data_IF_886811460832
#
_entry.id   IF_886811460832
#
_cell.length_a   1.000
_cell.length_b   1.000
_cell.length_c   1.000
_cell.angle_alpha   90.00
_cell.angle_beta   90.00
_cell.angle_gamma   90.00
#
_symmetry.space_group_name_H-M   'P 1'
#
loop_
_entity.id
_entity.type
_entity.pdbx_description
1 polymer ?
#
# COMPACT_ATOMS: atom_id res chain seq x y z
N UNK A 1 20.65 7.66 -31.05
CA UNK A 1 20.26 8.18 -29.58
C UNK A 1 19.26 8.46 -30.04
N UNK A 2 18.19 8.31 -28.96
CA UNK A 2 17.14 8.04 -28.89
C UNK A 2 16.77 9.43 -27.72
N UNK A 3 16.15 10.73 -27.51
CA UNK A 3 16.02 11.11 -26.50
C UNK A 3 14.76 10.33 -25.63
N UNK A 4 15.11 10.94 -24.34
CA UNK A 4 13.72 10.21 -23.24
C UNK A 4 13.26 11.75 -23.25
N UNK A 5 11.83 11.37 -23.24
CA UNK A 5 11.02 12.45 -22.88
C UNK A 5 10.94 12.60 -21.33
N UNK A 6 11.08 14.95 -21.48
CA UNK A 6 10.89 15.37 -20.48
C UNK A 6 9.68 15.00 -19.75
N UNK A 7 10.14 14.59 -18.46
CA UNK A 7 9.14 14.73 -17.34
C UNK A 7 8.92 16.40 -16.45
N UNK A 8 8.06 16.92 -16.95
CA UNK A 8 7.11 18.34 -16.48
C UNK A 8 7.24 18.01 -14.87
N UNK A 9 8.04 18.65 -14.13
CA UNK A 9 7.77 18.62 -12.67
C UNK A 9 6.90 19.91 -12.65
N UNK A 10 5.53 19.30 -11.84
CA UNK A 10 4.65 20.10 -11.93
C UNK A 10 5.23 21.14 -10.48
N UNK A 11 5.50 22.25 -10.63
CA UNK A 11 6.05 22.81 -9.40
C UNK A 11 5.14 23.70 -8.88
N UNK A 12 4.28 23.65 -8.11
CA UNK A 12 3.12 24.26 -7.65
C UNK A 12 3.67 25.49 -6.98
N UNK A 13 3.11 27.00 -6.79
CA UNK A 13 3.25 27.99 -6.20
C UNK A 13 3.97 28.00 -4.78
N UNK A 14 4.12 27.51 -4.00
CA UNK A 14 4.83 27.51 -2.98
C UNK A 14 5.88 26.35 -3.29
N UNK A 15 7.46 26.73 -2.36
CA UNK A 15 8.34 26.54 -2.80
C UNK A 15 9.04 25.38 -2.23
N UNK A 16 7.84 24.33 -2.09
CA UNK A 16 8.06 23.44 -1.90
C UNK A 16 7.82 22.14 -2.89
N UNK A 17 8.61 21.28 -3.14
CA UNK A 17 8.32 20.20 -3.76
C UNK A 17 7.15 19.34 -2.94
N UNK A 18 5.89 18.67 -4.22
CA UNK A 18 5.03 18.03 -3.35
C UNK A 18 5.40 16.66 -2.97
N UNK A 19 5.69 16.09 -1.58
CA UNK A 19 6.58 15.50 -1.45
C UNK A 19 5.51 13.53 -2.16
N UNK A 20 6.06 13.07 -2.48
CA UNK A 20 5.73 11.34 -2.85
C UNK A 20 4.63 10.82 -1.92
N UNK A 21 3.56 10.43 -2.22
CA UNK A 21 3.11 9.52 -1.21
C UNK A 21 3.89 8.36 -0.90
N UNK A 22 3.64 7.87 0.39
CA UNK A 22 4.34 6.48 0.84
C UNK A 22 3.15 5.65 1.04
N UNK A 23 2.99 4.55 0.64
CA UNK A 23 2.79 3.16 1.11
C UNK A 23 3.32 2.23 1.60
N UNK A 24 2.85 1.81 2.79
CA UNK A 24 3.27 0.53 3.34
C UNK A 24 2.51 -0.73 3.02
N UNK A 25 2.90 -1.83 2.57
CA UNK A 25 1.81 -3.02 1.62
C UNK A 25 2.70 -4.08 2.22
N UNK A 26 1.65 -5.19 2.46
CA UNK A 26 2.23 -6.60 2.53
C UNK A 26 1.50 -6.83 3.77
N UNK A 27 1.50 -8.39 4.19
CA UNK A 27 0.54 -9.15 4.69
C UNK A 27 0.54 -8.83 6.64
N UNK A 28 2.04 -8.17 7.30
CA UNK A 28 2.36 -7.51 8.21
C UNK A 28 3.09 -6.14 8.35
N UNK A 29 2.65 -5.13 7.49
CA UNK A 29 2.82 -3.64 8.48
C UNK A 29 2.42 -3.49 9.38
N UNK A 30 2.88 -3.17 10.51
CA UNK A 30 2.75 -2.56 11.73
C UNK A 30 3.93 -1.60 11.91
N UNK A 31 3.51 -0.79 11.57
CA UNK A 31 4.29 0.88 11.86
C UNK A 31 3.38 1.73 12.59
N UNK A 32 3.13 1.62 13.47
CA UNK A 32 2.20 2.30 14.57
C UNK A 32 3.37 3.24 14.93
N UNK A 33 3.37 4.32 14.58
CA UNK A 33 4.53 4.84 14.91
C UNK A 33 3.37 6.21 16.14
N UNK A 34 3.54 6.58 17.04
CA UNK A 34 3.69 7.38 17.61
C UNK A 34 4.81 7.91 18.05
N UNK A 35 5.62 8.20 17.03
CA UNK A 35 7.07 8.64 17.22
C UNK A 35 6.75 9.54 15.68
N UNK A 36 6.54 11.53 16.48
CA UNK A 36 6.69 12.59 15.64
C UNK A 36 7.40 12.47 14.26
N UNK A 37 6.88 12.32 12.49
CA UNK A 37 7.90 12.95 11.96
C UNK A 37 8.40 13.96 11.75
N UNK A 38 8.18 15.25 12.79
CA UNK A 38 8.40 16.32 12.81
C UNK A 38 10.19 16.57 13.33
N UNK A 39 10.19 15.37 14.22
CA UNK A 39 11.75 15.06 14.70
C UNK A 39 12.69 14.96 13.45
N UNK A 40 12.13 14.65 12.12
CA UNK A 40 13.33 14.50 11.16
C UNK A 40 13.00 15.36 9.95
N UNK A 41 12.58 16.60 10.56
CA UNK A 41 12.27 17.96 9.68
C UNK A 41 11.20 17.15 8.50
N UNK A 42 10.32 16.44 8.58
CA UNK A 42 9.19 16.01 7.34
C UNK A 42 7.80 16.14 7.96
N UNK A 43 7.45 17.55 7.12
CA UNK A 43 5.90 17.94 7.85
C UNK A 43 5.13 16.41 7.94
N UNK A 44 4.19 16.84 8.55
CA UNK A 44 3.35 15.40 8.88
C UNK A 44 2.42 14.89 7.99
N UNK A 45 2.42 13.54 7.59
CA UNK A 45 1.59 13.09 6.25
C UNK A 45 0.12 13.30 7.12
N UNK A 46 -1.01 12.83 6.27
CA UNK A 46 -1.81 12.26 6.77
C UNK A 46 -2.08 10.81 7.01
N UNK A 47 -2.25 10.54 7.85
CA UNK A 47 -2.38 9.30 8.13
C UNK A 47 -3.90 8.24 7.26
N UNK A 48 -3.68 7.19 6.18
CA UNK A 48 -4.94 6.53 6.26
C UNK A 48 -4.30 5.20 6.88
N UNK A 49 -5.03 4.81 7.81
CA UNK A 49 -5.37 3.64 8.77
C UNK A 49 -5.47 2.15 7.86
N UNK A 50 -5.26 1.32 8.26
CA UNK A 50 -5.90 -0.03 7.52
C UNK A 50 -7.87 -0.30 7.97
N UNK A 51 -8.39 0.60 6.28
CA UNK A 51 -9.35 0.73 5.64
C UNK A 51 -10.30 -0.95 6.05
N UNK A 52 -9.33 -1.79 5.95
CA UNK A 52 -9.85 -3.19 5.80
C UNK A 52 -10.74 -3.98 7.19
N UNK A 53 -10.34 -3.30 8.28
CA UNK A 53 -11.24 -3.66 9.57
C UNK A 53 -12.56 -2.86 9.71
N UNK A 54 -12.30 -1.68 9.04
CA UNK A 54 -13.28 -0.55 9.10
C UNK A 54 -14.39 -1.42 8.28
N UNK A 55 -13.96 -1.64 7.35
CA UNK A 55 -15.22 -2.66 6.16
C UNK A 55 -15.74 -3.52 6.62
N UNK A 56 -14.59 -4.36 7.56
CA UNK A 56 -15.52 -5.54 7.68
C UNK A 56 -16.73 -5.40 8.95
N UNK A 57 -16.27 -4.18 9.85
CA UNK A 57 -17.31 -4.09 11.00
C UNK A 57 -18.23 -2.98 10.30
N UNK A 58 -18.23 -2.85 9.45
CA UNK A 58 -19.48 -1.49 8.71
C UNK A 58 -20.67 -2.44 7.94
N UNK A 59 -19.83 -3.68 7.08
CA UNK A 59 -20.27 -4.12 6.41
C UNK A 59 -20.67 -6.02 6.95
N UNK A 60 -20.54 -5.85 8.08
CA UNK A 60 -20.68 -7.73 8.36
C UNK A 60 -20.35 -8.30 8.43
N UNK A 61 -18.36 -8.11 7.76
CA UNK A 61 -18.07 -9.29 6.98
C UNK A 61 -17.40 -9.86 8.16
N UNK A 62 -16.73 -10.93 8.03
CA UNK A 62 -15.92 -12.02 8.98
C UNK A 62 -14.96 -12.67 8.22
N UNK A 63 -13.94 -13.03 8.31
CA UNK A 63 -12.43 -13.63 7.85
C UNK A 63 -13.20 -15.33 6.71
N UNK A 64 -14.00 -15.87 7.82
CA UNK A 64 -14.81 -16.81 6.96
C UNK A 64 -15.22 -15.97 5.38
N UNK A 65 -15.82 -15.04 5.42
CA UNK A 65 -16.03 -14.58 4.05
C UNK A 65 -14.78 -14.71 2.83
N UNK A 66 -13.78 -14.42 3.24
CA UNK A 66 -12.73 -14.28 2.30
C UNK A 66 -12.36 -15.66 1.46
N UNK A 67 -12.80 -16.55 1.66
CA UNK A 67 -12.56 -17.76 1.40
C UNK A 67 -14.03 -18.07 0.60
N UNK A 68 -15.19 -17.34 0.69
CA UNK A 68 -16.17 -17.51 -0.25
C UNK A 68 -16.12 -16.70 -1.68
N UNK A 69 -16.08 -17.32 -2.56
CA UNK A 69 -16.21 -16.61 -4.19
C UNK A 69 -16.79 -15.32 -3.83
N UNK A 70 -18.29 -15.18 -3.38
CA UNK A 70 -18.60 -14.25 -4.15
C UNK A 70 -19.25 -13.21 -2.86
N UNK A 71 -18.73 -13.55 -1.41
CA UNK A 71 -18.43 -12.39 -0.62
C UNK A 71 -17.13 -11.79 -0.27
N UNK A 72 -15.96 -12.87 -0.92
CA UNK A 72 -14.87 -12.32 -0.74
C UNK A 72 -14.50 -11.72 -1.70
N UNK A 73 -15.12 -11.43 -3.08
CA UNK A 73 -15.21 -10.38 -4.01
C UNK A 73 -16.10 -9.09 -3.60
N UNK A 74 -16.89 -9.18 -2.80
CA UNK A 74 -17.46 -8.22 -2.53
C UNK A 74 -17.06 -7.65 -1.49
N UNK A 75 -16.53 -8.00 -0.18
CA UNK A 75 -15.53 -7.71 0.83
C UNK A 75 -14.55 -6.66 -0.18
N UNK A 76 -13.50 -7.43 -1.37
CA UNK A 76 -12.23 -6.99 -2.16
C UNK A 76 -12.91 -5.73 -2.32
N UNK A 77 -14.24 -5.67 -3.18
CA UNK A 77 -14.19 -4.69 -3.93
C UNK A 77 -14.82 -3.13 -3.14
N UNK A 78 -15.48 -3.51 -1.43
CA UNK A 78 -15.68 -2.47 -0.60
C UNK A 78 -14.38 -2.25 0.35
N UNK A 79 -13.58 -3.09 0.52
CA UNK A 79 -12.35 -2.31 0.57
C UNK A 79 -11.42 -1.74 -0.40
N UNK A 80 -11.12 -2.04 -1.32
CA UNK A 80 -11.00 -1.11 -2.92
C UNK A 80 -11.79 0.56 -2.78
N UNK A 81 -13.31 0.11 -3.03
CA UNK A 81 -14.05 1.36 -2.89
C UNK A 81 -13.31 2.56 -1.59
N UNK A 82 -13.24 1.74 -0.63
CA UNK A 82 -12.80 2.77 0.69
C UNK A 82 -11.65 3.55 0.77
N UNK A 83 -10.81 2.51 0.63
CA UNK A 83 -9.12 2.75 0.10
C UNK A 83 -9.63 3.81 -0.88
N UNK A 84 -9.44 3.54 -2.54
CA UNK A 84 -9.43 4.69 -3.02
C UNK A 84 -10.18 6.26 -2.45
N UNK A 85 -11.41 6.28 -1.81
CA UNK A 85 -12.24 7.09 -1.42
C UNK A 85 -11.31 8.02 -0.29
N UNK A 86 -10.90 7.28 0.69
CA UNK A 86 -9.30 7.94 1.31
C UNK A 86 -8.33 8.43 1.46
N UNK A 87 -7.61 7.90 0.25
CA UNK A 87 -6.56 8.58 -1.07
C UNK A 87 -7.19 10.05 -1.45
N UNK A 88 -9.14 9.89 -2.10
CA UNK A 88 -9.26 10.78 -2.66
C UNK A 88 -9.35 12.61 -1.77
N UNK A 89 -9.62 11.72 -0.74
CA UNK A 89 -9.78 13.31 0.14
C UNK A 89 -8.34 13.50 0.96
N UNK A 90 -7.25 13.31 0.69
CA UNK A 90 -5.78 13.44 0.49
C UNK A 90 -5.16 13.92 -0.58
N UNK A 91 -6.20 14.68 -1.50
CA UNK A 91 -5.52 15.00 -2.80
C UNK A 91 -4.08 16.50 -2.55
N UNK A 92 -4.61 17.48 -1.58
CA UNK A 92 -4.19 18.46 -1.36
C UNK A 92 -3.19 17.92 -0.49
N UNK A 93 -2.68 17.53 -0.22
CA UNK A 93 -1.92 16.82 1.19
C UNK A 93 -1.08 15.60 0.51
N UNK A 94 0.49 14.93 0.95
CA UNK A 94 0.68 13.91 0.86
C UNK A 94 0.04 13.01 2.06
N UNK A 95 0.49 11.43 1.67
CA UNK A 95 0.19 10.68 2.64
C UNK A 95 0.98 9.36 3.44
N UNK A 96 0.51 8.93 4.33
CA UNK A 96 1.44 7.71 4.55
C UNK A 96 -0.03 6.68 4.17
N UNK A 97 -0.36 5.33 3.47
CA UNK A 97 -1.33 4.42 3.66
C UNK A 97 -1.04 3.67 4.27
N UNK A 98 -1.32 3.11 5.74
CA UNK A 98 -1.40 1.75 6.11
C UNK A 98 -2.21 0.57 5.00
N UNK A 99 -1.50 0.13 3.87
CA UNK A 99 -2.54 -0.92 2.76
C UNK A 99 -2.71 0.26 1.80
N UNK A 100 -2.73 -0.66 0.25
CA UNK A 100 -3.14 0.05 -0.44
C UNK A 100 -4.20 -0.67 -1.15
N UNK A 101 -4.68 -0.21 -1.87
CA UNK A 101 -5.55 -0.66 -2.85
C UNK A 101 -5.05 -2.51 -3.61
N UNK A 102 -3.69 -2.46 -4.12
CA UNK A 102 -2.97 -3.63 -4.48
C UNK A 102 -3.43 -4.61 -3.52
N UNK A 103 -2.94 -4.34 -2.05
CA UNK A 103 -3.83 -5.75 -1.47
C UNK A 103 -5.03 -6.28 -1.01
N UNK A 104 -6.05 -5.37 -1.90
CA UNK A 104 -7.67 -5.90 -2.26
C UNK A 104 -7.14 -6.96 -3.52
N UNK A 105 -6.38 -6.73 -4.71
CA UNK A 105 -6.91 -7.07 -5.97
C UNK A 105 -5.86 -8.57 -5.30
N UNK A 106 -4.68 -8.37 -4.33
CA UNK A 106 -3.81 -9.38 -3.84
C UNK A 106 -4.77 -10.89 -3.82
N UNK A 107 -5.36 -10.11 -2.51
CA UNK A 107 -6.60 -10.81 -1.49
C UNK A 107 -7.73 -11.34 -2.45
N UNK A 108 -8.17 -10.93 -3.58
CA UNK A 108 -9.18 -11.30 -4.50
C UNK A 108 -8.67 -12.28 -5.76
N UNK A 109 -7.19 -12.42 -6.08
CA UNK A 109 -6.44 -13.31 -6.66
C UNK A 109 -6.69 -14.58 -5.87
N UNK A 110 -5.71 -14.10 -4.93
CA UNK A 110 -5.60 -15.42 -4.23
C UNK A 110 -6.73 -16.30 -3.65
N UNK A 111 -7.79 -15.75 -2.66
CA UNK A 111 -8.84 -16.09 -2.06
C UNK A 111 -10.37 -16.49 -3.06
N UNK A 112 -9.95 -15.85 -4.37
CA UNK A 112 -11.27 -15.91 -4.88
C UNK A 112 -11.23 -16.27 -6.23
N UNK A 113 -10.08 -16.01 -6.88
CA UNK A 113 -9.77 -16.52 -7.52
C UNK A 113 -9.37 -15.36 -9.17
N UNK A 114 -8.16 -15.42 -10.65
CA UNK A 114 -8.14 -14.49 -11.31
C UNK A 114 -9.77 -14.02 -11.43
N UNK A 115 -10.23 -14.73 -12.21
CA UNK A 115 -12.19 -13.75 -12.00
C UNK A 115 -11.81 -12.47 -11.37
N UNK A 116 -11.94 -12.49 -10.02
CA UNK A 116 -12.34 -11.45 -8.82
C UNK A 116 -11.27 -10.65 -9.19
N UNK A 117 -9.78 -11.36 -9.47
CA UNK A 117 -8.74 -10.36 -10.08
C UNK A 117 -9.18 -9.08 -11.27
N UNK A 118 -9.56 -10.05 -12.44
CA UNK A 118 -10.15 -9.04 -13.77
C UNK A 118 -11.35 -7.78 -13.19
N UNK A 119 -12.15 -8.35 -12.68
CA UNK A 119 -13.13 -7.63 -12.28
C UNK A 119 -12.85 -6.19 -11.58
N UNK A 120 -12.02 -6.55 -10.23
CA UNK A 120 -11.51 -5.45 -9.37
C UNK A 120 -10.26 -4.41 -10.58
N UNK A 121 -9.52 -5.02 -11.52
CA UNK A 121 -8.22 -4.40 -12.01
C UNK A 121 -9.27 -3.84 -13.07
N UNK A 122 -10.51 -4.04 -13.50
CA UNK A 122 -11.39 -3.25 -14.59
C UNK A 122 -12.00 -2.16 -13.94
N UNK A 123 -11.58 -2.15 -12.42
CA UNK A 123 -12.70 -0.30 -12.19
C UNK A 123 -11.73 0.70 -12.33
N UNK A 124 -12.51 1.54 -12.05
CA UNK A 124 -11.92 2.90 -12.38
C UNK A 124 -10.85 3.49 -11.13
N UNK A 125 -11.54 3.09 -9.77
CA UNK A 125 -10.29 3.44 -8.60
C UNK A 125 -9.63 2.46 -8.55
N UNK A 126 -9.53 1.09 -9.13
CA UNK A 126 -7.94 0.64 -9.54
C UNK A 126 -7.40 1.27 -10.14
N UNK A 127 -7.87 2.31 -11.62
CA UNK A 127 -6.61 2.95 -12.50
C UNK A 127 -6.14 3.86 -11.71
N UNK A 128 -7.27 4.70 -10.92
CA UNK A 128 -6.59 6.27 -10.36
C UNK A 128 -5.40 5.59 -9.07
N UNK A 129 -5.61 4.44 -8.25
CA UNK A 129 -4.67 4.52 -7.48
C UNK A 129 -2.94 3.57 -7.55
N UNK A 130 -3.31 2.78 -9.16
CA UNK A 130 -2.38 2.23 -9.53
C UNK A 130 -1.68 3.49 -10.07
N UNK A 131 -2.10 4.46 -10.75
CA UNK A 131 -1.48 5.91 -11.82
C UNK A 131 -0.98 6.49 -9.74
N UNK A 132 -1.97 6.88 -8.78
CA UNK A 132 -0.53 7.39 -7.57
C UNK A 132 0.24 6.66 -7.16
N UNK A 133 0.15 5.17 -7.06
CA UNK A 133 1.53 4.29 -6.66
C UNK A 133 2.60 4.21 -7.89
N UNK A 134 2.30 4.48 -8.87
CA UNK A 134 3.59 5.21 -9.98
C UNK A 134 4.18 5.97 -9.42
N UNK A 135 3.48 6.84 -8.76
CA UNK A 135 4.48 7.80 -8.75
C UNK A 135 4.52 8.00 -7.01
N UNK A 136 4.81 7.30 -6.74
CA UNK A 136 4.58 6.84 -5.08
C UNK A 136 6.12 6.21 -4.61
N UNK A 137 5.82 6.38 -2.88
CA UNK A 137 7.11 5.42 -2.65
C UNK A 137 6.36 4.49 -1.96
N UNK A 138 6.37 3.17 -2.24
CA UNK A 138 5.79 1.78 -2.07
C UNK A 138 6.91 1.01 -1.24
N UNK A 139 6.82 0.75 -0.05
CA UNK A 139 6.96 0.25 0.94
C UNK A 139 6.57 -1.19 1.11
N UNK A 140 7.36 -2.71 0.50
CA UNK A 140 7.02 -3.78 1.21
C UNK A 140 7.10 -4.34 2.45
N UNK A 141 6.52 -4.27 3.28
CA UNK A 141 6.74 -5.36 4.40
C UNK A 141 7.19 -6.47 4.36
N UNK A 142 8.16 -7.14 4.42
CA UNK A 142 8.12 -8.95 4.10
C UNK A 142 7.45 -9.48 5.48
N UNK A 143 6.76 -10.30 5.44
CA UNK A 143 6.03 -11.31 6.24
C UNK A 143 7.12 -11.73 6.92
N UNK A 144 7.42 -11.60 8.38
CA UNK A 144 8.21 -13.02 9.31
C UNK A 144 7.64 -14.33 9.73
N UNK A 145 8.19 -15.31 9.56
CA UNK A 145 7.86 -16.76 9.91
C UNK A 145 7.69 -17.06 11.43
N UNK A 146 7.09 -15.86 12.09
CA UNK A 146 7.59 -16.06 13.47
C UNK A 146 5.92 -15.49 14.35
N UNK A 147 5.20 -16.39 14.94
CA UNK A 147 4.59 -16.77 16.33
C UNK A 147 3.22 -16.90 16.09
N UNK A 148 2.49 -17.24 14.93
CA UNK A 148 1.53 -17.51 14.49
C UNK A 148 0.98 -19.10 13.93
N UNK A 149 1.16 -20.43 14.54
CA UNK A 149 0.84 -21.73 14.05
C UNK A 149 0.17 -21.89 13.11
N UNK A 150 -0.33 -21.89 11.43
CA UNK A 150 -1.04 -22.21 10.45
C UNK A 150 -1.23 -21.24 9.68
N UNK A 151 -0.79 -19.71 10.30
CA UNK A 151 -1.06 -18.64 9.55
C UNK A 151 -0.05 -18.07 8.48
N UNK A 152 1.07 -19.11 8.26
CA UNK A 152 2.29 -18.57 7.96
C UNK A 152 2.34 -19.48 6.77
N UNK A 153 2.09 -20.22 6.02
CA UNK A 153 2.05 -20.45 4.51
C UNK A 153 1.31 -19.45 3.97
N UNK A 154 -0.22 -18.88 4.48
CA UNK A 154 -0.78 -17.72 3.80
C UNK A 154 -0.31 -16.82 3.59
N UNK A 155 0.27 -16.35 4.32
CA UNK A 155 1.23 -14.78 4.76
C UNK A 155 2.64 -14.94 3.16
N UNK A 156 3.17 -16.07 3.71
CA UNK A 156 4.22 -15.87 2.54
C UNK A 156 3.53 -16.34 0.92
N UNK A 157 2.59 -16.84 0.86
CA UNK A 157 2.07 -17.21 -0.27
C UNK A 157 1.22 -15.60 -0.71
N UNK A 158 0.83 -14.83 0.06
CA UNK A 158 0.72 -13.15 0.13
C UNK A 158 1.81 -12.56 -0.53
N UNK A 159 2.82 -12.56 0.35
CA UNK A 159 3.83 -11.59 0.01
C UNK A 159 4.81 -12.17 -1.32
N UNK A 160 4.61 -13.56 -2.02
CA UNK A 160 4.96 -13.90 -2.73
C UNK A 160 4.03 -12.90 -4.21
N UNK A 161 2.74 -13.16 -3.79
CA UNK A 161 2.09 -12.45 -4.92
C UNK A 161 1.66 -11.15 -5.45
N UNK A 162 1.77 -10.08 -3.99
CA UNK A 162 2.15 -8.95 -3.91
C UNK A 162 3.58 -8.48 -4.68
N UNK A 163 4.23 -9.30 -4.38
CA UNK A 163 5.75 -8.96 -5.07
C UNK A 163 5.47 -9.23 -7.02
N UNK A 164 4.68 -10.46 -7.27
CA UNK A 164 4.27 -10.89 -8.69
C UNK A 164 3.68 -9.58 -9.04
N UNK A 165 2.73 -9.34 -8.53
CA UNK A 165 1.11 -7.88 -9.12
C UNK A 165 2.23 -6.91 -9.34
N UNK A 166 2.91 -6.39 -8.24
CA UNK A 166 3.95 -5.25 -8.36
C UNK A 166 4.88 -5.01 -9.22
N UNK A 167 5.16 -6.07 -9.86
CA UNK A 167 5.88 -6.20 -11.26
C UNK A 167 5.25 -6.32 -12.63
N UNK A 168 4.18 -6.86 -12.33
CA UNK A 168 3.20 -6.93 -13.38
C UNK A 168 2.55 -5.62 -13.76
N UNK A 169 2.21 -4.82 -12.34
CA UNK A 169 1.86 -3.48 -12.60
C UNK A 169 2.61 -2.26 -12.90
N UNK A 170 3.74 -2.38 -12.89
CA UNK A 170 5.29 -1.91 -12.97
C UNK A 170 5.43 -0.77 -12.27
N UNK A 171 5.22 -1.47 -10.99
CA UNK A 171 4.92 -0.21 -9.46
C UNK A 171 6.13 -0.65 -8.63
N UNK A 172 7.11 0.45 -8.57
CA UNK A 172 8.88 0.09 -8.07
C UNK A 172 8.20 0.20 -6.89
N UNK A 173 9.34 -0.29 -5.91
CA UNK A 173 9.29 -0.72 -4.25
C UNK A 173 10.19 -1.07 -3.81
N UNK A 174 10.70 -0.77 -2.79
CA UNK A 174 11.53 -0.70 -1.96
C UNK A 174 10.91 -2.17 -0.86
N UNK A 175 11.90 -3.05 -0.19
CA UNK A 175 11.68 -4.01 0.94
C UNK A 175 11.89 -3.21 1.85
N UNK A 176 10.97 -3.23 3.36
CA UNK A 176 11.33 -3.40 4.74
C UNK A 176 11.36 -5.13 5.54
N UNK A 177 13.03 -5.41 5.53
CA UNK A 177 13.17 -6.56 5.34
C UNK A 177 12.75 -7.12 7.07
N UNK A 178 12.39 -8.41 7.11
CA UNK A 178 11.62 -9.01 8.10
C UNK A 178 12.64 -9.22 9.22
N UNK A 179 13.99 -8.92 8.87
CA UNK A 179 15.04 -9.06 9.61
C UNK A 179 15.08 -8.15 10.92
N UNK A 180 14.97 -7.09 10.61
CA UNK A 180 15.01 -5.34 11.00
C UNK A 180 13.60 -5.74 12.18
N UNK A 181 14.03 -6.02 13.28
CA UNK A 181 12.64 -5.84 14.65
C UNK A 181 12.12 -4.84 15.31
N UNK A 182 13.63 -3.67 15.18
CA UNK A 182 13.57 -2.51 15.97
C UNK A 182 12.49 -1.79 15.44
N UNK A 183 11.66 -1.05 15.94
CA UNK A 183 10.52 -0.14 15.15
C UNK A 183 11.29 1.78 14.57
N UNK A 184 12.15 1.63 16.22
CA UNK A 184 13.18 2.90 15.96
C UNK A 184 14.04 2.44 13.74
N UNK A 185 14.54 1.41 14.06
CA UNK A 185 15.25 1.41 12.47
C UNK A 185 14.87 0.65 11.58
N UNK A 186 13.27 0.85 11.37
CA UNK A 186 12.00 0.36 10.54
C UNK A 186 11.67 1.77 9.70
N UNK A 187 11.63 2.70 11.07
CA UNK A 187 11.05 3.88 10.58
C UNK A 187 12.85 4.65 10.38
N UNK A 188 13.31 4.81 10.61
CA UNK A 188 14.84 5.24 10.30
C UNK A 188 14.89 4.53 8.76
N UNK A 189 14.72 3.69 8.02
CA UNK A 189 14.76 3.12 6.79
C UNK A 189 13.63 3.60 5.93
N UNK A 190 12.50 3.46 6.57
CA UNK A 190 11.55 4.58 5.68
C UNK A 190 11.28 5.75 5.18
N UNK A 191 12.16 6.53 6.84
CA UNK A 191 12.62 7.57 6.24
C UNK A 191 13.49 8.29 5.16
N UNK A 192 14.60 6.81 5.27
CA UNK A 192 15.53 7.34 4.42
C UNK A 192 15.03 6.94 2.67
N UNK A 193 14.47 6.14 2.95
CA UNK A 193 13.13 6.53 1.33
C UNK A 193 12.92 7.56 0.99
N UNK A 194 12.33 7.99 1.91
CA UNK A 194 11.53 9.35 1.43
C UNK A 194 12.56 10.40 1.30
N UNK A 195 13.72 10.86 1.77
CA UNK A 195 14.82 12.02 1.45
C UNK A 195 15.05 12.03 -0.11
N UNK A 196 14.82 12.76 -0.95
CA UNK A 196 14.86 13.36 -2.20
C UNK A 196 16.59 12.93 -2.14
N UNK A 197 16.65 11.96 -3.28
CA UNK A 197 18.51 11.76 -3.47
C UNK A 197 18.84 13.35 -3.97
N UNK A 198 19.57 13.68 -3.00
CA UNK A 198 20.44 15.24 -2.94
C UNK A 198 21.94 14.55 -3.98
N UNK A 199 21.46 14.95 -5.41
CA UNK A 199 22.72 14.93 -6.15
C UNK A 199 23.45 16.49 -5.64
#
# INVERSE_FOLDING_TARGET
MRSRPNVEILINKSGHRKRSNLYLIGPQCTLHSNRDPASHGIEQPSVIEEVVRVVMHEKGFQERDLYDSFRGLQLQTHILLRQNQAEEQQKDRWFLADRSVLDALVYAKEYTGTDALKALSNTKEWAKSNLRMEHATVTVCEAANTEWPGAEKVRLVLNEALFVMLREYGISYSVLPNAIKDLGERVTLVVRLLKPISF
#
